data_IF_965844901690
#
_entry.id   IF_965844901690
#
_cell.length_a   1.000
_cell.length_b   1.000
_cell.length_c   1.000
_cell.angle_alpha   90.00
_cell.angle_beta   90.00
_cell.angle_gamma   90.00
#
_symmetry.space_group_name_H-M   'P 1'
#
loop_
_entity.id
_entity.type
_entity.pdbx_description
1 polymer ?
#
# COMPACT_ATOMS: atom_id res chain seq x y z
N UNK A 1 -2.16 -7.38 26.88
CA UNK A 1 -1.66 -8.75 26.60
C UNK A 1 -1.06 -8.21 24.79
N UNK A 2 -0.24 -7.87 24.19
CA UNK A 2 -0.18 -7.89 22.91
C UNK A 2 0.23 -9.16 22.56
N UNK A 3 -0.53 -10.20 21.62
CA UNK A 3 -0.40 -11.45 21.64
C UNK A 3 0.40 -11.51 20.07
N UNK A 4 1.59 -11.85 20.28
CA UNK A 4 2.09 -12.21 19.16
C UNK A 4 1.62 -12.47 17.53
N UNK A 5 0.76 -12.80 17.72
CA UNK A 5 -0.17 -13.12 16.53
C UNK A 5 0.01 -12.27 15.66
N UNK A 6 0.23 -12.40 14.23
CA UNK A 6 0.32 -11.37 13.30
C UNK A 6 1.64 -10.93 12.88
N UNK A 7 3.03 -11.01 13.91
CA UNK A 7 4.03 -10.53 13.48
C UNK A 7 4.67 -10.50 12.52
N UNK A 8 5.09 -9.80 11.84
CA UNK A 8 6.00 -9.92 10.08
C UNK A 8 7.26 -9.98 10.12
N UNK A 9 8.07 -10.66 9.52
CA UNK A 9 9.45 -10.44 9.80
C UNK A 9 10.26 -9.43 9.32
N UNK A 10 10.78 -8.85 9.86
CA UNK A 10 11.92 -7.49 9.71
C UNK A 10 12.33 -7.11 8.73
N UNK A 11 12.68 -8.35 7.91
CA UNK A 11 13.16 -8.21 5.80
C UNK A 11 11.84 -7.83 5.35
N UNK A 12 10.43 -8.43 6.02
CA UNK A 12 9.27 -8.39 4.92
C UNK A 12 8.96 -6.90 5.61
N UNK A 13 9.17 -6.40 6.51
CA UNK A 13 8.73 -4.88 7.13
C UNK A 13 9.69 -3.95 5.87
N UNK A 14 10.72 -4.58 5.74
CA UNK A 14 11.81 -3.53 5.13
C UNK A 14 11.23 -3.48 3.62
N UNK A 15 10.84 -5.15 2.79
CA UNK A 15 9.86 -5.29 1.52
C UNK A 15 9.19 -4.18 1.51
N UNK A 16 8.31 -4.57 2.86
CA UNK A 16 6.61 -3.34 3.02
C UNK A 16 7.14 -1.59 2.61
N UNK A 17 7.99 -1.27 2.90
CA UNK A 17 8.56 -0.35 2.80
C UNK A 17 8.98 0.72 1.62
N UNK A 18 9.67 -0.45 1.08
CA UNK A 18 9.77 -0.50 -0.18
C UNK A 18 8.33 -0.27 -1.26
N UNK A 19 7.97 -1.64 -1.49
CA UNK A 19 6.33 -1.27 -1.95
C UNK A 19 5.57 0.00 -1.57
N UNK A 20 5.44 0.04 -0.36
CA UNK A 20 4.81 1.58 0.14
C UNK A 20 5.52 2.74 -0.48
N UNK A 21 6.59 3.21 -0.79
CA UNK A 21 7.74 4.12 -1.60
C UNK A 21 7.56 3.69 -2.92
N UNK A 22 7.33 2.80 -3.78
CA UNK A 22 7.02 2.25 -5.13
C UNK A 22 5.74 2.28 -5.24
N UNK A 23 4.64 2.44 -4.52
CA UNK A 23 3.37 2.44 -5.19
C UNK A 23 3.09 3.43 -4.90
N UNK A 24 3.37 4.81 -4.24
CA UNK A 24 3.36 6.30 -4.41
C UNK A 24 3.48 6.90 -5.43
N UNK A 25 4.97 6.32 -5.39
CA UNK A 25 6.09 6.79 -6.61
C UNK A 25 4.69 6.55 -8.03
N UNK A 26 4.04 5.20 -8.14
CA UNK A 26 3.52 4.86 -9.40
C UNK A 26 2.70 5.55 -9.42
N UNK A 27 1.55 5.92 -8.67
CA UNK A 27 0.65 6.42 -8.02
C UNK A 27 0.64 7.67 -9.04
N UNK A 28 1.83 8.20 -8.62
CA UNK A 28 2.43 10.13 -8.70
C UNK A 28 2.56 9.64 -10.35
N UNK A 29 3.19 9.01 -11.00
CA UNK A 29 3.80 8.38 -12.15
C UNK A 29 2.18 8.84 -12.93
N UNK A 30 1.60 7.76 -12.77
CA UNK A 30 0.18 8.08 -13.19
C UNK A 30 -0.82 8.80 -13.42
N UNK A 31 -0.84 9.74 -12.14
CA UNK A 31 -1.36 11.21 -12.36
C UNK A 31 -0.78 12.07 -13.31
N UNK A 32 0.73 12.19 -13.29
CA UNK A 32 1.20 12.27 -14.21
C UNK A 32 1.02 12.21 -16.01
N UNK A 33 0.54 11.50 -16.37
CA UNK A 33 0.34 10.42 -17.21
C UNK A 33 -1.13 10.83 -17.42
N UNK A 34 -1.96 10.62 -16.74
CA UNK A 34 -3.01 10.93 -17.06
C UNK A 34 -3.83 12.19 -17.13
N UNK A 35 -2.87 13.06 -16.80
CA UNK A 35 -3.29 14.83 -17.22
C UNK A 35 -2.36 15.30 -18.42
N UNK A 36 -1.48 14.17 -18.82
CA UNK A 36 -1.34 15.32 -20.33
C UNK A 36 0.50 15.35 -19.90
N UNK A 37 1.03 15.12 -18.93
CA UNK A 37 1.93 15.79 -18.19
C UNK A 37 1.55 17.32 -18.19
N UNK A 38 2.81 17.78 -18.26
CA UNK A 38 2.92 19.92 -17.73
C UNK A 38 2.81 20.19 -16.16
N UNK A 39 1.69 21.26 -16.30
CA UNK A 39 1.40 21.60 -14.87
C UNK A 39 -0.07 20.57 -14.26
N UNK A 40 -1.15 20.32 -15.20
CA UNK A 40 -2.19 19.59 -15.03
C UNK A 40 -1.47 18.25 -14.59
N UNK A 41 -0.75 17.71 -15.29
CA UNK A 41 0.14 16.20 -14.73
C UNK A 41 0.68 16.04 -13.46
N UNK A 42 1.47 17.46 -13.62
CA UNK A 42 2.35 17.59 -12.00
C UNK A 42 1.30 17.72 -10.79
N UNK A 43 -0.17 18.18 -11.33
CA UNK A 43 -0.94 18.68 -10.27
C UNK A 43 -1.63 16.87 -9.75
N UNK A 44 -2.01 16.36 -11.18
CA UNK A 44 -2.71 14.96 -10.49
C UNK A 44 -1.87 14.15 -10.00
N UNK A 45 -0.65 14.14 -10.57
CA UNK A 45 0.50 13.07 -9.77
C UNK A 45 0.43 13.52 -8.38
N UNK A 46 0.77 14.77 -7.88
CA UNK A 46 1.03 14.91 -6.47
C UNK A 46 -0.39 15.09 -5.57
N UNK A 47 -1.45 15.14 -6.53
CA UNK A 47 -2.91 14.38 -5.68
C UNK A 47 -2.87 12.96 -5.97
N UNK A 48 -2.91 12.38 -6.39
CA UNK A 48 -2.66 11.13 -6.72
C UNK A 48 -1.73 10.16 -5.40
N UNK A 49 -0.51 10.48 -5.88
CA UNK A 49 0.11 10.40 -4.49
C UNK A 49 -0.14 10.26 -2.87
N UNK A 50 -0.60 11.92 -2.69
CA UNK A 50 -1.01 12.08 -1.46
C UNK A 50 -2.12 11.67 -1.03
N UNK A 51 -3.33 11.31 -2.13
CA UNK A 51 -4.10 10.78 -1.97
C UNK A 51 -3.99 9.18 -0.82
N UNK A 52 -3.22 8.22 -1.54
CA UNK A 52 -2.56 7.24 -1.43
C UNK A 52 -1.93 6.90 0.06
N UNK A 53 -0.97 8.38 0.37
CA UNK A 53 -0.38 8.24 1.24
C UNK A 53 -1.28 9.02 2.65
N UNK A 54 -2.54 9.46 2.93
CA UNK A 54 -3.22 9.83 3.61
C UNK A 54 -3.77 8.76 3.52
N UNK A 55 -4.51 7.87 2.44
CA UNK A 55 -5.66 6.83 2.97
C UNK A 55 -4.45 5.52 3.63
N UNK A 56 -3.49 5.17 3.53
CA UNK A 56 -2.63 5.11 3.46
C UNK A 56 -2.14 4.96 5.24
N UNK A 57 -1.35 6.19 5.66
CA UNK A 57 -1.33 6.97 7.16
C UNK A 57 -2.12 7.02 8.24
N UNK A 58 -3.88 7.29 7.33
CA UNK A 58 -4.39 8.02 8.44
C UNK A 58 -5.28 6.49 8.84
N UNK A 59 -5.43 5.45 8.06
CA UNK A 59 -6.61 4.72 8.17
C UNK A 59 -5.93 3.58 8.52
N UNK A 60 -5.89 2.97 10.22
CA UNK A 60 -5.40 1.86 10.14
C UNK A 60 -6.13 1.08 11.59
N UNK A 61 -5.67 0.06 11.61
CA UNK A 61 -6.27 -0.60 12.63
C UNK A 61 -5.36 -0.69 14.02
N UNK A 62 -5.99 -1.03 15.33
CA UNK A 62 -5.61 -0.49 16.25
C UNK A 62 -4.62 -1.72 16.56
N UNK A 63 -3.49 -1.02 17.12
CA UNK A 63 -2.58 -2.10 17.52
C UNK A 63 -2.31 -3.65 16.66
N UNK A 64 -1.89 -2.96 15.30
CA UNK A 64 -1.17 -3.62 14.22
C UNK A 64 0.08 -3.58 14.51
N UNK A 65 0.37 -5.07 14.46
CA UNK A 65 1.76 -5.67 14.83
C UNK A 65 2.68 -5.02 13.75
N UNK A 66 2.33 -4.67 12.62
CA UNK A 66 2.95 -4.25 10.99
C UNK A 66 3.57 -3.01 11.38
N UNK A 67 2.64 -2.20 12.35
CA UNK A 67 3.31 -0.48 12.38
C UNK A 67 3.09 -0.42 14.11
N UNK A 68 3.46 1.06 14.29
CA UNK A 68 3.32 1.55 15.65
C UNK A 68 1.99 1.34 16.57
N UNK A 69 0.87 0.52 16.28
CA UNK A 69 -0.12 0.39 16.92
C UNK A 69 -0.75 1.60 17.12
N UNK A 70 -0.31 2.50 16.53
CA UNK A 70 -1.17 3.94 16.66
C UNK A 70 -2.47 3.36 15.24
N UNK A 71 -3.29 4.05 15.33
CA UNK A 71 -4.31 4.61 14.65
C UNK A 71 -4.95 5.79 14.53
N UNK A 72 -4.65 6.89 13.87
CA UNK A 72 -4.95 8.37 13.86
C UNK A 72 -6.49 7.89 13.48
N UNK A 73 -6.98 8.18 12.28
CA UNK A 73 -8.45 7.05 12.80
C UNK A 73 -8.55 5.36 12.29
N UNK A 74 -9.06 4.94 13.47
CA UNK A 74 -9.21 3.74 13.73
C UNK A 74 -10.26 3.17 12.75
N UNK A 75 -9.86 1.59 12.11
CA UNK A 75 -11.11 1.45 10.78
C UNK A 75 -10.84 0.03 11.37
N UNK A 76 -12.04 -0.79 10.41
CA UNK A 76 -12.12 -2.06 11.18
C UNK A 76 -11.03 -3.23 10.02
N UNK A 77 -10.42 -4.20 10.21
CA UNK A 77 -9.06 -4.68 9.16
C UNK A 77 -9.78 -5.18 8.05
N UNK A 78 -11.20 -5.56 7.84
CA UNK A 78 -11.65 -5.21 6.46
C UNK A 78 -11.33 -4.48 5.52
N UNK A 79 -11.70 -3.37 6.37
CA UNK A 79 -11.70 -1.36 5.63
C UNK A 79 -9.84 -1.76 5.24
N UNK A 80 -9.26 -2.05 6.51
CA UNK A 80 -7.65 -1.28 6.08
C UNK A 80 -6.87 -2.31 5.42
N UNK A 81 -7.22 -3.68 5.09
CA UNK A 81 -7.05 -4.34 3.79
C UNK A 81 -7.19 -3.85 2.27
N UNK A 82 -9.04 -3.76 2.42
CA UNK A 82 -9.20 -2.90 0.94
C UNK A 82 -8.59 -1.57 0.90
N UNK A 83 -8.06 -1.13 1.63
CA UNK A 83 -6.92 0.27 1.63
C UNK A 83 -5.64 -0.26 1.25
N UNK A 84 -5.45 -1.28 1.87
CA UNK A 84 -3.91 -2.03 1.73
C UNK A 84 -4.06 -2.24 -0.02
N UNK A 85 -4.97 -3.34 -0.36
CA UNK A 85 -4.98 -3.25 -1.76
C UNK A 85 -5.04 -2.62 -2.96
N UNK A 86 -6.57 -1.80 -2.55
CA UNK A 86 -6.19 -0.96 -3.14
C UNK A 86 -5.09 0.61 -3.80
N UNK A 87 -4.22 0.44 -2.43
CA UNK A 87 -2.73 1.38 -2.47
C UNK A 87 -2.03 0.79 -3.33
N UNK A 88 -2.12 -0.65 -3.17
CA UNK A 88 -0.60 -1.74 -3.84
C UNK A 88 -0.88 -2.35 -5.06
N UNK A 89 -2.47 -2.97 -5.26
CA UNK A 89 -2.70 -3.14 -6.25
C UNK A 89 -3.05 -2.10 -7.68
N UNK A 90 -3.54 -1.38 -7.02
CA UNK A 90 -3.42 0.22 -7.63
C UNK A 90 -2.53 0.47 -8.84
N UNK A 91 -1.62 0.66 -7.71
CA UNK A 91 -0.04 0.97 -8.40
C UNK A 91 0.54 -0.06 -9.17
N UNK A 92 -0.26 -1.42 -9.07
CA UNK A 92 0.36 -2.66 -10.22
C UNK A 92 -0.51 -1.88 -10.81
N UNK A 93 -1.68 -1.84 -11.39
CA UNK A 93 -2.32 -1.60 -12.44
C UNK A 93 -2.31 -0.88 -13.28
N UNK A 94 -2.08 0.51 -12.15
CA UNK A 94 -1.56 1.73 -12.82
C UNK A 94 0.01 1.78 -13.54
N UNK A 95 0.94 0.82 -13.32
CA UNK A 95 1.96 0.93 -14.19
C UNK A 95 2.04 -0.01 -15.32
N UNK A 96 0.53 -1.27 -15.17
CA UNK A 96 0.34 -2.13 -16.19
C UNK A 96 -0.42 -1.04 -17.76
N UNK A 97 -1.29 0.22 -16.80
CA UNK A 97 -2.10 0.81 -18.04
C UNK A 97 -1.16 1.76 -19.01
N UNK A 98 -0.35 2.28 -18.11
CA UNK A 98 0.81 3.35 -18.29
C UNK A 98 1.93 2.23 -19.45
N UNK A 99 2.12 1.09 -19.71
CA UNK A 99 2.65 0.34 -20.54
C UNK A 99 4.00 -0.04 -19.85
N UNK A 100 4.34 0.40 -18.87
CA UNK A 100 5.59 0.38 -17.70
C UNK A 100 5.14 -1.41 -17.69
N UNK A 101 5.38 -2.59 -18.47
CA UNK A 101 5.06 -3.84 -17.96
C UNK A 101 6.41 -4.48 -16.95
N UNK A 102 7.34 -3.98 -17.48
CA UNK A 102 8.40 -4.84 -16.03
C UNK A 102 8.14 -4.23 -14.88
N UNK A 103 8.32 -3.38 -14.86
CA UNK A 103 7.56 -2.57 -13.34
C UNK A 103 6.95 -2.84 -13.04
N UNK A 104 5.36 -3.21 -13.43
CA UNK A 104 4.47 -3.53 -13.61
C UNK A 104 4.63 -4.92 -12.73
N UNK A 105 5.27 -5.94 -13.33
CA UNK A 105 5.50 -7.03 -13.17
C UNK A 105 6.21 -7.37 -11.72
N UNK A 106 7.16 -6.47 -11.67
CA UNK A 106 7.74 -7.02 -10.54
C UNK A 106 8.00 -5.43 -9.35
N UNK A 107 6.95 -4.69 -9.44
CA UNK A 107 5.97 -4.56 -8.23
C UNK A 107 5.31 -5.78 -7.53
N UNK A 108 4.13 -6.01 -8.66
CA UNK A 108 3.36 -7.28 -8.48
C UNK A 108 4.04 -8.31 -7.84
N UNK A 109 5.42 -9.11 -8.54
CA UNK A 109 5.98 -9.89 -7.67
C UNK A 109 6.28 -10.03 -6.54
N UNK A 110 6.68 -8.75 -5.89
CA UNK A 110 7.54 -8.21 -5.03
C UNK A 110 6.21 -8.19 -3.77
N UNK A 111 4.80 -7.95 -4.22
CA UNK A 111 3.59 -7.67 -3.65
C UNK A 111 2.98 -9.03 -3.13
N UNK A 112 3.18 -10.10 -4.12
CA UNK A 112 3.04 -11.66 -3.89
C UNK A 112 3.42 -12.30 -2.72
N UNK A 113 5.19 -12.13 -2.86
CA UNK A 113 6.16 -12.26 -2.32
C UNK A 113 5.85 -11.75 -1.02
N UNK A 114 5.20 -10.49 -0.26
CA UNK A 114 4.96 -9.81 1.00
C UNK A 114 4.13 -10.25 1.57
N UNK A 115 3.02 -10.51 0.45
CA UNK A 115 1.63 -10.69 1.04
C UNK A 115 2.11 -12.47 1.35
N UNK A 116 2.54 -13.27 1.01
CA UNK A 116 2.85 -14.70 1.64
C UNK A 116 3.50 -14.72 2.70
N UNK A 117 4.65 -14.01 3.07
CA UNK A 117 4.81 -13.61 3.83
C UNK A 117 4.48 -12.67 5.64
N UNK A 118 3.10 -11.97 4.92
CA UNK A 118 2.42 -11.37 5.59
C UNK A 118 1.14 -11.72 6.19
N UNK A 119 0.90 -13.76 5.41
CA UNK A 119 -0.55 -14.52 5.96
C UNK A 119 -0.47 -14.30 7.22
N UNK A 120 -0.20 -14.67 7.96
CA UNK A 120 -0.54 -14.11 9.40
C UNK A 120 -1.09 -13.48 10.23
N UNK A 121 -0.33 -11.97 9.76
CA UNK A 121 -1.07 -10.28 9.42
C UNK A 121 -2.45 -10.56 9.04
N UNK A 122 -2.21 -10.41 7.94
CA UNK A 122 -3.44 -10.65 7.45
C UNK A 122 -4.82 -11.24 7.78
N UNK A 123 -4.74 -12.56 7.92
CA UNK A 123 -5.66 -13.81 8.83
C UNK A 123 -5.67 -12.97 10.21
N UNK A 124 -4.86 -12.05 10.80
CA UNK A 124 -5.16 -11.50 12.15
C UNK A 124 -5.56 -9.86 11.77
N UNK A 125 -5.86 -9.15 10.81
CA UNK A 125 -6.04 -8.16 9.99
C UNK A 125 -7.51 -8.23 9.82
N UNK A 126 -8.35 -9.46 9.64
CA UNK A 126 -9.54 -9.63 9.25
C UNK A 126 -10.28 -10.13 10.22
N UNK A 127 -9.72 -10.59 11.28
CA UNK A 127 -10.63 -11.03 12.43
C UNK A 127 -10.68 -9.43 13.50
N UNK A 128 -10.29 -8.44 13.20
CA UNK A 128 -10.10 -7.01 13.88
C UNK A 128 -11.92 -6.66 13.18
N UNK A 129 -12.75 -6.85 13.70
CA UNK A 129 -13.76 -6.07 13.40
C UNK A 129 -14.32 -4.51 13.95
#
# INVERSE_FOLDING_TARGET
MITHEGAIPPWNLGLRLLLELGSFGALGWAGWQLGGGGFTGAALGVVLAAAAMALWGTFAVVGDPSRSGKAPVPVPGPVRFLIEYAVFGGACVALAAENAVVAALVLTALNVVHLAFALPRTRWLLRQR
#
